data_IF_051177059130
#
_entry.id   IF_051177059130
#
_cell.length_a   1.000
_cell.length_b   1.000
_cell.length_c   1.000
_cell.angle_alpha   90.00
_cell.angle_beta   90.00
_cell.angle_gamma   90.00
#
_symmetry.space_group_name_H-M   'P 1'
#
loop_
_entity.id
_entity.type
_entity.pdbx_description
1 polymer ?
#
# COMPACT_ATOMS: atom_id res chain seq x y z
N UNK A 1 -5.61 11.18 -11.08
CA UNK A 1 -4.20 11.08 -11.54
C UNK A 1 -3.27 10.05 -10.77
N UNK A 2 -3.21 8.62 -11.68
CA UNK A 2 -2.97 7.71 -10.93
C UNK A 2 -1.22 7.65 -10.09
N UNK A 3 -0.90 7.68 -9.50
CA UNK A 3 0.30 7.37 -8.72
C UNK A 3 0.45 6.10 -9.20
N UNK A 4 1.90 6.04 -10.39
CA UNK A 4 2.34 4.86 -10.86
C UNK A 4 2.87 4.30 -9.52
N UNK A 5 2.95 3.40 -9.16
CA UNK A 5 4.00 2.09 -8.26
C UNK A 5 5.20 1.96 -8.84
N UNK A 6 5.97 2.55 -8.12
CA UNK A 6 7.69 2.17 -8.76
C UNK A 6 7.52 0.44 -8.16
N UNK A 7 6.98 -0.57 -9.17
CA UNK A 7 6.98 -2.33 -8.67
C UNK A 7 8.48 -2.56 -8.81
N UNK A 8 9.00 -2.69 -7.85
CA UNK A 8 10.37 -3.62 -8.15
C UNK A 8 9.77 -5.26 -8.50
N UNK A 9 10.59 -5.99 -9.17
CA UNK A 9 10.45 -7.11 -9.70
C UNK A 9 10.01 -8.24 -8.49
N UNK A 10 9.03 -8.24 -8.33
CA UNK A 10 8.00 -9.22 -7.47
C UNK A 10 7.17 -9.39 -8.33
N UNK A 11 6.71 -11.14 -8.11
CA UNK A 11 5.21 -11.04 -8.64
C UNK A 11 4.15 -10.58 -7.56
N UNK A 12 2.74 -10.26 -8.20
CA UNK A 12 1.94 -9.56 -7.22
C UNK A 12 1.42 -9.98 -6.31
N UNK A 13 1.60 -11.55 -6.35
CA UNK A 13 1.17 -12.66 -5.39
C UNK A 13 2.61 -12.49 -4.40
N UNK A 14 3.55 -12.11 -4.00
CA UNK A 14 4.31 -11.69 -3.45
C UNK A 14 4.51 -10.32 -2.32
N UNK A 15 3.33 -9.75 -2.78
CA UNK A 15 3.09 -8.54 -1.63
C UNK A 15 2.22 -8.90 -0.80
N UNK A 16 2.27 -8.32 0.28
CA UNK A 16 1.11 -8.76 1.67
C UNK A 16 0.85 -7.44 2.07
N UNK A 17 -0.47 -7.34 2.41
CA UNK A 17 -0.67 -6.04 3.01
C UNK A 17 -0.96 -6.40 4.52
N UNK A 18 -0.53 -5.25 5.27
CA UNK A 18 0.02 -4.94 6.93
C UNK A 18 -1.07 -4.30 7.07
N UNK A 19 -1.38 -3.32 6.79
CA UNK A 19 -3.07 -2.27 7.02
C UNK A 19 -3.50 -1.46 5.77
N UNK A 20 -5.14 -1.77 6.08
CA UNK A 20 -5.51 -0.42 5.36
C UNK A 20 -6.14 0.19 6.19
N UNK A 21 -6.11 1.43 5.41
CA UNK A 21 -7.03 2.43 6.71
C UNK A 21 -7.49 3.42 5.67
N UNK A 22 -8.96 3.11 6.27
CA UNK A 22 -10.25 4.08 5.25
C UNK A 22 -10.53 5.88 5.77
N UNK A 23 -10.17 6.59 5.18
CA UNK A 23 -10.38 7.58 5.22
C UNK A 23 -11.59 8.48 4.55
N UNK A 24 -13.03 8.59 5.59
CA UNK A 24 -14.07 8.94 4.73
C UNK A 24 -14.21 10.31 5.24
N UNK A 25 -14.60 11.29 3.80
CA UNK A 25 -14.08 12.61 4.01
C UNK A 25 -15.84 13.01 3.19
N UNK A 26 -16.37 13.63 4.30
CA UNK A 26 -18.11 13.49 4.23
C UNK A 26 -18.52 14.57 3.01
N UNK A 27 -17.21 15.84 2.44
CA UNK A 27 -17.68 16.82 1.74
C UNK A 27 -16.64 16.65 0.07
N UNK A 28 -15.55 15.84 0.58
CA UNK A 28 -14.70 15.56 -0.70
C UNK A 28 -14.19 14.35 -1.36
N UNK A 29 -14.86 12.95 -0.91
CA UNK A 29 -14.71 11.79 -1.30
C UNK A 29 -14.22 11.28 -0.06
N UNK A 30 -13.27 10.13 -0.59
CA UNK A 30 -12.81 9.32 0.30
C UNK A 30 -10.88 8.79 0.24
N UNK A 31 -10.39 8.12 0.97
CA UNK A 31 -9.22 8.02 0.73
C UNK A 31 -8.77 6.49 1.56
N UNK A 32 -8.17 5.78 0.60
CA UNK A 32 -7.92 4.36 1.50
C UNK A 32 -6.04 4.18 1.40
N UNK A 33 -5.75 4.35 2.91
CA UNK A 33 -4.21 3.69 2.74
C UNK A 33 -3.89 2.62 3.25
N UNK A 34 -2.72 2.30 2.04
CA UNK A 34 -2.38 0.37 2.13
C UNK A 34 -1.02 0.76 2.92
N UNK A 35 -0.37 0.19 3.55
CA UNK A 35 0.68 -0.51 4.11
C UNK A 35 1.03 -1.65 3.38
N UNK A 36 1.78 -1.81 2.86
CA UNK A 36 2.10 -3.19 2.23
C UNK A 36 3.48 -3.59 2.29
N UNK A 37 4.07 -4.22 2.05
CA UNK A 37 5.90 -5.55 2.34
C UNK A 37 5.49 -6.58 1.07
N UNK A 38 6.48 -6.36 0.93
CA UNK A 38 7.44 -8.17 -0.32
C UNK A 38 7.46 -9.29 0.96
N UNK A 39 6.26 -10.48 0.98
CA UNK A 39 6.46 -11.52 1.96
C UNK A 39 7.90 -11.75 2.08
N UNK A 40 9.23 -11.70 1.84
CA UNK A 40 10.35 -12.21 2.13
C UNK A 40 10.96 -11.05 3.04
N UNK A 41 10.72 -10.00 2.77
CA UNK A 41 11.39 -9.17 3.79
C UNK A 41 9.68 -8.59 5.09
N UNK A 42 9.01 -9.22 5.18
CA UNK A 42 8.41 -9.66 6.39
C UNK A 42 8.39 -10.92 6.66
N UNK A 43 8.54 -11.86 6.51
CA UNK A 43 9.62 -12.82 6.75
C UNK A 43 11.43 -12.66 7.66
N UNK A 44 11.77 -12.03 6.92
CA UNK A 44 13.20 -11.16 7.74
C UNK A 44 12.76 -10.45 8.30
N UNK A 45 11.61 -9.97 8.67
CA UNK A 45 11.28 -8.42 9.68
C UNK A 45 11.76 -7.49 9.49
N UNK A 46 11.79 -6.97 8.39
CA UNK A 46 12.40 -5.71 7.46
C UNK A 46 11.61 -4.41 7.22
N UNK A 47 10.59 -3.96 8.43
CA UNK A 47 9.63 -3.51 7.99
C UNK A 47 9.97 -1.73 7.49
N UNK A 48 11.30 -1.94 7.66
CA UNK A 48 11.66 -0.26 7.23
C UNK A 48 11.83 -0.45 5.58
N UNK A 49 11.41 -1.48 4.90
CA UNK A 49 10.90 -1.86 3.26
C UNK A 49 9.82 -1.62 3.26
N UNK A 50 8.67 -1.46 4.13
CA UNK A 50 7.14 -1.01 3.93
C UNK A 50 6.78 -0.39 2.56
N UNK A 51 6.23 -0.32 2.06
CA UNK A 51 5.33 0.34 1.00
C UNK A 51 4.07 1.51 1.50
N UNK A 52 3.90 2.91 1.23
CA UNK A 52 2.68 3.40 1.72
C UNK A 52 1.90 3.48 0.10
N UNK A 53 0.83 2.90 0.04
CA UNK A 53 0.16 3.62 -1.09
C UNK A 53 -1.04 3.95 -0.54
N UNK A 54 -1.14 5.37 -1.43
CA UNK A 54 -2.21 6.19 -1.09
C UNK A 54 -3.59 5.83 -2.06
N UNK A 55 -4.88 5.55 -2.22
CA UNK A 55 -5.96 5.72 -3.44
C UNK A 55 -6.60 6.38 -3.33
N UNK A 56 -6.82 7.84 -3.66
CA UNK A 56 -7.64 8.85 -3.73
C UNK A 56 -9.06 9.08 -4.45
N UNK A 57 -10.17 8.78 -4.28
CA UNK A 57 -11.12 8.37 -5.00
C UNK A 57 -11.91 9.91 -4.51
N UNK A 58 -11.90 10.82 -5.21
CA UNK A 58 -12.91 12.39 -5.32
C UNK A 58 -13.93 12.44 -5.09
#
# INVERSE_FOLDING_TARGET
MKTRLRGGVGRPDDWVLLLEFNLHMASSGGAAVFWTIQRDDLVARRFDRAQVVLDYNP
#
